data_IF_409729735136
#
_entry.id   IF_409729735136
#
_cell.length_a   1.000
_cell.length_b   1.000
_cell.length_c   1.000
_cell.angle_alpha   90.00
_cell.angle_beta   90.00
_cell.angle_gamma   90.00
#
_symmetry.space_group_name_H-M   'P 1'
#
loop_
_entity.id
_entity.type
_entity.pdbx_description
1 polymer ?
#
# COMPACT_ATOMS: atom_id res chain seq x y z
N UNK A 1 -61.75 45.69 49.73
CA UNK A 1 -60.59 44.59 49.81
C UNK A 1 -60.03 44.22 48.29
N UNK A 2 -59.44 44.83 48.12
CA UNK A 2 -58.91 44.51 46.60
C UNK A 2 -57.66 43.06 47.04
N UNK A 3 -57.82 42.50 46.12
CA UNK A 3 -57.31 41.34 46.00
C UNK A 3 -56.20 42.04 44.59
N UNK A 4 -54.76 41.69 44.41
CA UNK A 4 -53.81 41.83 43.75
C UNK A 4 -53.69 40.46 43.37
N UNK A 5 -54.17 40.47 42.19
CA UNK A 5 -52.90 38.77 41.15
C UNK A 5 -51.63 39.44 40.90
N UNK A 6 -50.30 38.58 41.49
CA UNK A 6 -49.23 38.67 40.90
C UNK A 6 -49.32 38.17 39.64
N UNK A 7 -48.99 38.15 38.45
CA UNK A 7 -48.68 37.34 37.69
C UNK A 7 -47.18 36.90 37.58
N UNK A 8 -46.59 35.75 37.49
CA UNK A 8 -45.15 35.46 37.52
C UNK A 8 -44.75 34.88 35.71
N UNK A 9 -44.14 36.10 35.37
CA UNK A 9 -43.81 35.40 34.36
C UNK A 9 -42.48 34.47 34.10
N UNK A 10 -42.38 33.17 33.88
CA UNK A 10 -41.69 32.06 33.66
C UNK A 10 -40.78 32.15 32.06
N UNK A 11 -39.61 33.43 32.61
CA UNK A 11 -38.48 33.02 30.73
C UNK A 11 -38.24 31.57 31.10
N UNK A 12 -38.46 31.09 30.01
CA UNK A 12 -37.86 29.90 29.59
C UNK A 12 -36.82 30.09 28.57
N UNK A 13 -35.40 30.20 29.03
CA UNK A 13 -34.39 30.50 28.76
C UNK A 13 -33.83 29.14 27.81
N UNK A 14 -34.10 28.79 26.69
CA UNK A 14 -33.49 27.81 25.50
C UNK A 14 -31.57 27.80 25.35
N UNK A 15 -31.20 27.07 26.69
CA UNK A 15 -30.15 27.01 26.54
C UNK A 15 -29.47 26.19 25.05
N UNK A 16 -28.96 26.97 24.26
CA UNK A 16 -28.52 26.75 22.81
C UNK A 16 -27.34 26.00 23.12
N UNK A 17 -27.37 24.73 23.12
CA UNK A 17 -25.99 23.81 23.09
C UNK A 17 -25.57 24.02 22.16
N UNK A 18 -24.69 24.67 22.11
CA UNK A 18 -23.56 25.24 21.08
C UNK A 18 -22.38 23.56 20.81
N UNK A 19 -22.98 22.86 19.46
CA UNK A 19 -21.94 21.57 19.16
C UNK A 19 -20.67 22.66 19.22
N UNK A 20 -19.86 21.97 19.83
CA UNK A 20 -18.49 22.67 19.77
C UNK A 20 -17.97 21.56 18.61
N UNK A 21 -17.32 22.35 17.40
CA UNK A 21 -17.42 21.48 15.99
C UNK A 21 -15.97 20.44 16.45
N UNK A 22 -16.25 19.76 16.07
CA UNK A 22 -14.74 18.57 16.51
C UNK A 22 -13.69 18.70 15.35
N UNK A 23 -12.84 19.49 16.36
CA UNK A 23 -11.17 19.02 15.08
C UNK A 23 -10.84 18.62 13.96
N UNK A 24 -10.90 18.46 13.05
CA UNK A 24 -9.92 17.56 11.74
C UNK A 24 -9.71 16.48 12.25
N UNK A 25 -10.41 15.28 11.87
CA UNK A 25 -9.61 13.48 12.23
C UNK A 25 -8.57 13.24 11.51
N UNK A 26 -7.36 13.35 12.87
CA UNK A 26 -5.94 12.64 12.45
C UNK A 26 -5.95 11.75 11.93
N UNK A 27 -5.97 11.24 10.81
CA UNK A 27 -5.53 10.16 9.54
C UNK A 27 -3.71 9.62 9.93
N UNK A 28 -3.18 9.30 10.58
CA UNK A 28 -2.02 8.58 10.52
C UNK A 28 -2.08 7.27 9.28
N UNK A 29 -1.28 7.75 8.24
CA UNK A 29 -1.19 6.06 6.79
C UNK A 29 0.30 5.70 6.93
N UNK A 30 0.05 4.69 7.17
CA UNK A 30 1.25 3.75 6.86
C UNK A 30 1.62 3.76 5.28
N UNK A 31 3.09 3.98 4.48
CA UNK A 31 3.55 3.87 3.57
C UNK A 31 4.81 2.94 3.73
N UNK A 32 5.32 2.28 2.13
CA UNK A 32 6.51 1.43 2.38
C UNK A 32 7.32 2.56 2.06
N UNK A 33 7.07 2.85 0.59
CA UNK A 33 8.03 3.05 -0.42
C UNK A 33 7.59 3.85 -1.59
N UNK A 34 8.01 5.37 -2.03
CA UNK A 34 7.76 6.55 -2.84
C UNK A 34 8.47 5.80 -4.22
N UNK A 35 7.91 5.75 -5.17
CA UNK A 35 6.37 6.50 -5.82
C UNK A 35 5.56 5.50 -5.96
N UNK A 36 5.90 4.13 -5.75
CA UNK A 36 4.96 2.61 -5.28
C UNK A 36 4.06 3.53 -4.49
N UNK A 37 4.09 4.22 -3.09
CA UNK A 37 2.86 4.32 -2.36
C UNK A 37 2.70 5.88 -3.03
N UNK A 38 1.79 6.43 -3.78
CA UNK A 38 2.10 7.71 -4.54
C UNK A 38 1.35 8.92 -3.50
N UNK A 39 0.67 8.49 -2.46
CA UNK A 39 -0.18 9.36 -1.59
C UNK A 39 0.45 10.64 -1.29
N UNK A 40 1.20 10.00 -0.39
CA UNK A 40 2.48 11.05 0.42
C UNK A 40 2.86 12.02 -0.63
N UNK A 41 3.41 11.62 -1.70
CA UNK A 41 3.84 12.47 -2.29
C UNK A 41 2.78 13.34 -3.21
N UNK A 42 2.13 12.74 -3.66
CA UNK A 42 0.81 13.73 -4.01
C UNK A 42 0.14 14.92 -3.31
N UNK A 43 0.14 14.22 -1.92
CA UNK A 43 -0.29 15.82 -1.01
C UNK A 43 -0.08 16.56 -0.63
N UNK A 44 1.66 16.53 -0.95
CA UNK A 44 2.58 17.56 -0.89
C UNK A 44 2.23 18.55 -2.09
N UNK A 45 1.35 18.39 -3.20
CA UNK A 45 0.84 19.15 -4.01
C UNK A 45 -0.33 20.16 -3.39
N UNK A 46 -0.35 21.27 -3.63
CA UNK A 46 -1.65 21.99 -2.69
C UNK A 46 -2.43 21.95 -4.00
N UNK A 47 -3.36 22.30 -3.69
CA UNK A 47 -5.18 21.80 -4.18
C UNK A 47 -5.93 20.49 -4.39
N UNK A 48 -5.03 19.52 -4.03
CA UNK A 48 -5.18 18.34 -4.39
C UNK A 48 -6.36 17.94 -3.21
N UNK A 49 -5.84 17.93 -1.88
CA UNK A 49 -6.21 17.31 -0.79
C UNK A 49 -7.01 18.64 -0.38
N UNK A 50 -8.20 18.73 -0.76
CA UNK A 50 -9.22 19.76 -0.97
C UNK A 50 -10.02 19.84 0.90
N UNK A 51 -10.08 18.89 1.41
CA UNK A 51 -10.64 18.62 2.67
C UNK A 51 -9.81 18.26 3.64
N UNK A 52 -8.54 18.53 3.76
CA UNK A 52 -7.48 18.68 4.84
C UNK A 52 -7.20 19.82 5.05
N UNK A 53 -7.32 19.82 6.37
CA UNK A 53 -7.44 20.86 7.46
C UNK A 53 -9.08 21.51 7.90
N UNK A 54 -9.81 20.50 6.97
CA UNK A 54 -11.27 20.87 7.79
C UNK A 54 -11.51 19.93 8.20
N UNK A 55 -12.09 18.70 7.01
CA UNK A 55 -12.82 17.60 7.91
C UNK A 55 -11.68 16.24 8.31
N UNK A 56 -10.44 16.22 8.05
CA UNK A 56 -9.31 15.71 8.69
C UNK A 56 -8.25 16.24 8.12
N UNK A 57 -6.80 15.84 8.99
CA UNK A 57 -5.71 15.98 8.64
C UNK A 57 -4.89 14.60 8.35
N UNK A 58 -3.96 14.86 7.16
CA UNK A 58 -3.31 13.92 6.63
C UNK A 58 -1.94 13.65 7.17
N UNK A 59 -1.08 12.51 8.08
CA UNK A 59 -0.01 12.38 8.61
C UNK A 59 0.36 10.58 7.77
N UNK A 60 1.00 11.09 6.52
CA UNK A 60 1.92 10.14 6.31
C UNK A 60 3.23 9.45 6.94
N UNK A 61 3.22 8.65 7.30
CA UNK A 61 4.49 7.51 8.25
C UNK A 61 4.78 7.04 7.61
N UNK A 62 5.97 6.48 7.16
CA UNK A 62 6.95 5.85 6.58
C UNK A 62 7.14 4.85 7.20
N UNK A 63 7.15 3.50 7.17
CA UNK A 63 6.99 2.24 7.98
C UNK A 63 7.39 1.08 6.91
N UNK A 64 8.45 0.93 6.71
CA UNK A 64 9.72 0.05 5.40
C UNK A 64 8.60 -1.35 5.33
N UNK A 65 7.65 -1.71 5.83
CA UNK A 65 7.09 -3.27 5.27
C UNK A 65 5.97 -3.41 5.82
N UNK A 66 4.98 -4.19 5.86
CA UNK A 66 3.54 -4.16 6.06
C UNK A 66 3.65 -4.93 7.18
N UNK A 67 4.32 -5.96 7.38
CA UNK A 67 3.92 -6.54 8.94
C UNK A 67 4.54 -5.35 10.25
N UNK A 68 5.01 -4.50 9.96
CA UNK A 68 5.80 -3.34 10.72
C UNK A 68 4.37 -2.74 11.14
N UNK A 69 3.57 -2.38 9.83
CA UNK A 69 2.34 -1.49 9.66
C UNK A 69 1.22 -2.26 10.88
N UNK A 70 1.11 -3.74 10.67
CA UNK A 70 0.41 -4.30 10.96
C UNK A 70 0.19 -4.05 13.25
N UNK A 71 1.51 -4.09 13.21
CA UNK A 71 2.17 -3.93 14.30
C UNK A 71 1.53 -2.62 15.12
N UNK A 72 1.80 -1.17 14.84
CA UNK A 72 1.94 -0.17 14.54
C UNK A 72 0.02 0.16 14.54
N UNK A 73 -0.59 -0.68 13.59
CA UNK A 73 -1.93 -0.30 13.57
C UNK A 73 -2.68 -0.90 14.73
N UNK A 74 -2.25 -2.30 15.85
CA UNK A 74 -2.63 -2.79 16.35
C UNK A 74 -2.00 -2.22 17.52
N UNK A 75 -1.06 -1.30 17.60
CA UNK A 75 -1.01 -0.31 19.16
C UNK A 75 -1.38 0.95 18.49
N UNK A 76 -2.38 1.18 17.60
CA UNK A 76 -3.18 2.80 17.27
C UNK A 76 -1.84 3.95 17.26
N UNK A 77 -1.33 3.43 16.46
CA UNK A 77 -0.01 4.55 15.99
C UNK A 77 -0.37 4.87 14.90
N UNK A 78 -1.27 4.13 14.10
CA UNK A 78 -1.49 4.96 12.27
C UNK A 78 -3.05 3.57 12.30
N UNK A 79 -3.98 5.31 11.91
CA UNK A 79 -5.39 4.55 11.39
C UNK A 79 -5.79 3.65 10.43
N UNK A 80 -4.38 4.06 8.96
CA UNK A 80 -4.82 3.24 7.80
C UNK A 80 -3.85 2.79 7.36
N UNK A 81 -3.37 1.28 7.68
CA UNK A 81 -2.22 0.61 7.12
C UNK A 81 -2.30 0.10 5.58
N UNK A 82 -0.79 0.25 4.69
CA UNK A 82 -1.10 -0.15 3.49
C UNK A 82 -0.83 -1.45 3.44
N UNK A 83 -1.59 -2.49 3.30
CA UNK A 83 -1.18 -4.03 3.27
C UNK A 83 -1.20 -4.64 2.12
N UNK A 84 -0.88 -6.04 1.57
CA UNK A 84 -1.08 -6.78 0.87
C UNK A 84 -1.44 -7.73 1.26
N UNK A 85 -1.85 -8.63 0.16
CA UNK A 85 -3.04 -10.05 -0.16
C UNK A 85 -1.74 -10.96 0.80
N UNK A 86 -0.62 -10.74 1.52
CA UNK A 86 0.26 -11.59 2.41
C UNK A 86 0.09 -11.30 3.81
N UNK A 87 0.19 -9.87 3.97
CA UNK A 87 0.09 -9.40 5.20
C UNK A 87 -1.30 -9.89 5.45
N UNK A 88 -2.38 -9.24 5.13
CA UNK A 88 -3.48 -8.98 5.59
C UNK A 88 -3.97 -10.33 6.35
N UNK A 89 -3.88 -11.54 5.58
CA UNK A 89 -4.13 -13.20 6.50
C UNK A 89 -4.21 -13.21 8.18
N UNK A 90 -2.43 -12.66 7.81
CA UNK A 90 -1.77 -12.75 9.25
C UNK A 90 -2.57 -11.29 10.32
N UNK A 91 -2.66 -10.48 9.61
CA UNK A 91 -3.50 -9.54 10.50
C UNK A 91 -4.46 -9.56 11.14
N UNK A 92 -5.25 -10.80 9.96
CA UNK A 92 -6.81 -11.06 10.91
C UNK A 92 -7.17 -12.09 11.69
N UNK A 93 -5.73 -13.13 11.67
CA UNK A 93 -5.74 -14.33 12.33
C UNK A 93 -4.95 -13.96 13.71
N UNK A 94 -3.72 -13.70 12.92
CA UNK A 94 -2.60 -13.33 14.14
C UNK A 94 -2.66 -12.28 15.22
N UNK A 95 -2.99 -11.31 14.69
CA UNK A 95 -2.64 -9.93 15.23
C UNK A 95 -3.98 -9.30 15.85
N UNK A 96 -5.05 -10.59 15.91
CA UNK A 96 -6.32 -10.33 16.23
C UNK A 96 -6.91 -8.90 15.92
N UNK A 97 -6.73 -8.48 14.62
CA UNK A 97 -7.28 -7.64 13.42
C UNK A 97 -8.39 -7.91 12.87
N UNK A 98 -9.81 -8.76 13.74
CA UNK A 98 -10.41 -9.35 12.98
C UNK A 98 -12.01 -8.06 12.61
N UNK A 99 -11.73 -7.31 13.01
CA UNK A 99 -12.30 -5.99 12.32
C UNK A 99 -11.82 -4.86 11.48
N UNK A 100 -10.64 -5.63 10.52
CA UNK A 100 -10.33 -4.60 9.30
C UNK A 100 -10.71 -4.57 8.64
N UNK A 101 -11.06 -3.62 7.66
CA UNK A 101 -11.97 -3.55 6.66
C UNK A 101 -10.87 -3.22 5.43
N UNK A 102 -10.96 -3.46 4.37
CA UNK A 102 -10.10 -3.35 3.27
C UNK A 102 -10.77 -1.85 2.31
N UNK A 103 -10.46 -0.77 2.67
CA UNK A 103 -10.77 0.82 2.25
C UNK A 103 -10.72 1.14 0.88
N UNK A 104 -9.73 0.39 0.29
CA UNK A 104 -9.42 0.99 -1.08
C UNK A 104 -8.14 0.65 -1.66
N UNK A 105 -7.75 0.45 -2.93
CA UNK A 105 -6.94 0.04 -3.70
C UNK A 105 -5.66 0.91 -3.78
N UNK A 106 -4.63 0.68 -3.70
CA UNK A 106 -3.05 1.16 -4.12
C UNK A 106 -2.24 0.83 -5.34
N UNK A 107 -2.25 -0.52 -5.53
CA UNK A 107 -1.20 -1.20 -6.34
C UNK A 107 -1.78 -2.64 -6.77
N UNK A 108 -1.55 -3.03 -7.91
CA UNK A 108 -1.86 -3.79 -8.53
C UNK A 108 -0.65 -4.49 -8.93
N UNK A 109 0.56 -5.55 -8.67
CA UNK A 109 1.39 -5.93 -9.32
C UNK A 109 1.33 -6.81 -10.52
N UNK A 110 1.85 -6.59 -12.06
CA UNK A 110 1.74 -7.29 -13.49
C UNK A 110 0.13 -7.49 -13.72
N UNK A 111 -0.53 -6.21 -13.31
CA UNK A 111 -1.72 -6.59 -14.05
C UNK A 111 -1.77 -5.94 -15.04
N UNK A 112 -2.09 -6.93 -16.33
CA UNK A 112 -2.09 -6.72 -17.61
C UNK A 112 -0.73 -7.05 -17.94
N UNK A 113 0.01 -5.79 -18.86
CA UNK A 113 1.08 -5.52 -19.02
C UNK A 113 1.35 -4.70 -18.50
N UNK A 114 0.78 -3.97 -17.42
CA UNK A 114 1.83 -3.09 -16.49
C UNK A 114 2.93 -3.74 -15.32
N UNK A 115 3.72 -3.18 -14.70
CA UNK A 115 5.60 -3.47 -13.91
C UNK A 115 4.89 -4.27 -13.65
N UNK A 116 5.76 -4.99 -13.30
CA UNK A 116 5.65 -6.18 -11.91
C UNK A 116 6.67 -6.37 -11.58
N UNK A 117 7.05 -6.76 -10.16
CA UNK A 117 8.35 -6.49 -9.13
C UNK A 117 9.24 -7.61 -9.78
N UNK A 118 10.63 -6.93 -10.08
CA UNK A 118 11.23 -8.08 -10.93
C UNK A 118 12.16 -8.56 -9.45
N UNK A 119 13.06 -10.03 -10.08
CA UNK A 119 13.32 -10.36 -9.07
C UNK A 119 14.93 -10.68 -9.70
N UNK A 120 16.09 -10.22 -9.61
CA UNK A 120 17.73 -9.63 -10.30
C UNK A 120 18.67 -10.47 -9.57
N UNK A 121 19.47 -10.96 -10.52
CA UNK A 121 20.77 -11.68 -10.30
C UNK A 121 21.65 -11.07 -11.00
N UNK A 122 23.03 -11.08 -10.58
CA UNK A 122 24.11 -10.83 -11.58
C UNK A 122 24.18 -11.45 -12.75
N UNK A 123 24.72 -10.76 -14.35
CA UNK A 123 24.44 -11.54 -15.34
C UNK A 123 26.05 -11.96 -15.14
N UNK A 124 26.81 -12.27 -14.53
CA UNK A 124 28.40 -13.06 -14.41
C UNK A 124 27.85 -14.20 -13.38
N UNK A 125 26.85 -14.12 -12.76
CA UNK A 125 26.68 -15.42 -11.43
C UNK A 125 26.51 -16.95 -11.67
N UNK A 126 26.40 -17.00 -12.96
CA UNK A 126 26.18 -18.45 -13.46
C UNK A 126 24.70 -18.74 -13.46
N UNK A 127 23.61 -18.01 -12.14
CA UNK A 127 22.06 -18.41 -12.50
C UNK A 127 21.59 -18.15 -13.61
N UNK A 128 21.04 -19.27 -13.97
CA UNK A 128 20.17 -19.04 -15.18
C UNK A 128 19.05 -19.56 -15.15
N UNK A 129 18.63 -20.15 -13.72
CA UNK A 129 16.98 -20.57 -13.30
C UNK A 129 16.64 -20.58 -12.30
N UNK A 130 15.47 -20.13 -11.57
CA UNK A 130 15.46 -20.50 -10.10
C UNK A 130 15.67 -21.37 -9.58
N UNK A 131 16.10 -22.54 -10.21
CA UNK A 131 16.43 -24.11 -9.36
C UNK A 131 18.06 -24.10 -8.57
N UNK A 132 18.37 -23.09 -9.96
CA UNK A 132 20.29 -22.40 -9.54
C UNK A 132 20.13 -21.20 -7.96
N UNK A 133 19.35 -21.68 -7.55
CA UNK A 133 19.34 -20.82 -6.45
C UNK A 133 19.41 -21.37 -5.08
N UNK A 134 19.79 -23.25 -5.31
CA UNK A 134 20.09 -23.82 -4.23
C UNK A 134 21.08 -23.30 -3.62
N UNK A 135 21.49 -23.46 -2.51
CA UNK A 135 22.44 -23.15 -1.59
C UNK A 135 23.05 -21.10 -1.61
N UNK A 136 22.06 -20.50 -2.35
CA UNK A 136 22.04 -19.17 -2.37
C UNK A 136 21.47 -18.47 -1.37
N UNK A 137 21.73 -16.99 -1.24
CA UNK A 137 21.40 -16.45 -0.29
C UNK A 137 20.68 -15.13 -1.16
N UNK A 138 19.33 -14.86 -0.71
CA UNK A 138 18.32 -14.86 -1.12
C UNK A 138 18.14 -13.04 -0.68
N UNK A 139 17.64 -11.68 -1.34
CA UNK A 139 17.20 -10.65 -0.72
C UNK A 139 15.78 -9.73 -0.55
N UNK A 140 15.35 -9.79 0.36
CA UNK A 140 14.15 -9.33 0.26
C UNK A 140 13.63 -7.78 1.56
N UNK A 141 12.89 -7.43 0.97
CA UNK A 141 12.91 -5.73 1.74
C UNK A 141 12.40 -6.37 3.17
N UNK A 142 11.22 -7.30 3.37
CA UNK A 142 10.78 -7.78 4.62
C UNK A 142 10.15 -9.42 4.43
N UNK A 143 10.63 -10.26 5.61
CA UNK A 143 9.67 -11.30 5.52
C UNK A 143 8.19 -11.34 5.60
N UNK A 144 7.74 -12.09 5.25
CA UNK A 144 5.54 -12.00 5.90
C UNK A 144 5.50 -11.00 3.96
N UNK A 145 6.16 -10.14 3.55
CA UNK A 145 5.82 -9.35 2.33
C UNK A 145 5.22 -9.66 1.30
N UNK A 146 4.20 -9.05 -0.02
CA UNK A 146 3.97 -9.84 -0.59
C UNK A 146 4.98 -10.62 -1.70
N UNK A 147 6.25 -9.93 -2.29
CA UNK A 147 6.91 -9.89 -2.75
C UNK A 147 8.09 -11.19 -1.92
N UNK A 148 8.33 -11.18 -0.79
CA UNK A 148 9.09 -12.91 0.38
C UNK A 148 7.85 -13.78 -0.46
N UNK A 149 6.56 -13.75 -0.33
CA UNK A 149 5.57 -14.48 -0.77
C UNK A 149 5.75 -14.93 -2.50
N UNK A 150 5.82 -14.35 -2.90
CA UNK A 150 6.17 -14.41 -4.97
C UNK A 150 7.43 -14.90 -4.51
N UNK A 151 8.62 -14.80 -4.22
CA UNK A 151 9.93 -15.82 -4.46
C UNK A 151 10.00 -16.91 -3.73
N UNK A 152 8.89 -17.22 -2.52
CA UNK A 152 8.63 -18.52 -2.35
C UNK A 152 7.73 -19.50 -2.89
N UNK A 153 6.95 -18.87 -3.42
CA UNK A 153 5.86 -19.26 -4.61
C UNK A 153 6.79 -20.01 -5.71
N UNK A 154 7.79 -19.07 -6.56
CA UNK A 154 8.74 -19.03 -6.92
C UNK A 154 9.62 -20.45 -7.11
N UNK A 155 10.55 -20.48 -5.93
CA UNK A 155 11.17 -21.53 -5.67
C UNK A 155 10.45 -22.81 -5.26
N UNK A 156 9.10 -22.68 -4.53
CA UNK A 156 8.19 -24.04 -4.53
C UNK A 156 8.26 -24.15 -5.68
N UNK A 157 8.04 -24.02 -6.85
CA UNK A 157 7.88 -24.89 -7.97
C UNK A 157 9.04 -25.77 -8.62
N UNK A 158 10.25 -24.72 -7.76
CA UNK A 158 11.40 -25.93 -8.10
C UNK A 158 11.53 -26.48 -7.02
N UNK A 159 11.01 -26.79 -6.38
CA UNK A 159 11.33 -27.57 -4.86
C UNK A 159 12.27 -27.21 -4.04
N UNK A 160 12.14 -26.03 -4.18
CA UNK A 160 13.32 -25.62 -3.05
C UNK A 160 12.31 -24.53 -1.86
N UNK A 161 13.31 -24.95 -0.80
CA UNK A 161 12.25 -24.67 0.47
C UNK A 161 13.57 -23.35 1.11
N UNK A 162 12.90 -22.43 1.68
CA UNK A 162 13.78 -21.34 2.64
C UNK A 162 14.31 -22.29 4.28
N UNK A 163 15.75 -21.62 4.27
CA UNK A 163 16.35 -22.09 5.20
C UNK A 163 16.68 -23.47 5.28
N UNK A 164 15.95 -24.67 3.96
CA UNK A 164 16.81 -25.07 3.62
C UNK A 164 17.53 -25.92 2.39
N UNK A 165 17.36 -24.75 1.47
CA UNK A 165 17.51 -25.46 0.30
C UNK A 165 18.43 -24.13 -0.16
N UNK A 166 17.87 -22.62 0.76
CA UNK A 166 18.95 -21.20 0.39
C UNK A 166 18.42 -20.74 1.96
N UNK A 167 19.12 -19.11 1.60
CA UNK A 167 18.97 -18.55 2.84
C UNK A 167 17.96 -16.79 2.26
N UNK A 168 17.37 -16.61 3.00
CA UNK A 168 16.66 -15.55 2.97
C UNK A 168 17.01 -14.42 4.13
N UNK A 169 17.57 -12.89 3.51
CA UNK A 169 17.93 -11.95 4.53
C UNK A 169 16.84 -10.83 3.75
N UNK A 170 17.02 -10.10 4.85
CA UNK A 170 16.05 -8.40 4.91
C UNK A 170 17.13 -7.27 4.29
N UNK A 171 16.61 -6.50 3.41
CA UNK A 171 17.15 -5.19 3.47
C UNK A 171 16.58 -4.35 2.17
N UNK A 172 16.07 -2.95 2.78
CA UNK A 172 15.63 -1.88 2.15
C UNK A 172 15.73 -2.06 0.79
N UNK A 173 14.53 -1.82 0.05
CA UNK A 173 14.66 -1.56 -1.41
C UNK A 173 16.03 -0.45 -1.94
N UNK A 174 16.14 0.68 -1.32
CA UNK A 174 17.34 1.54 -1.56
C UNK A 174 18.90 0.40 -1.67
N UNK A 175 18.46 -0.35 -1.06
CA UNK A 175 20.30 -0.79 -0.43
C UNK A 175 20.51 -2.26 -1.42
N UNK A 176 19.12 -2.56 -2.39
CA UNK A 176 19.16 -3.97 -2.75
C UNK A 176 20.37 -3.87 -3.94
N UNK A 177 20.47 -2.81 -4.92
CA UNK A 177 21.65 -2.83 -5.65
C UNK A 177 22.99 -3.40 -5.02
N UNK A 178 23.64 -2.76 -4.08
CA UNK A 178 24.16 -2.78 -3.19
C UNK A 178 24.79 -4.25 -3.17
N UNK A 179 23.33 -4.84 -2.04
CA UNK A 179 23.74 -5.83 -1.76
C UNK A 179 24.28 -7.24 -2.75
N UNK A 180 23.45 -6.83 -4.29
CA UNK A 180 23.32 -7.86 -5.11
C UNK A 180 25.09 -7.41 -6.00
N UNK A 181 25.14 -6.47 -6.07
CA UNK A 181 26.81 -6.22 -6.64
C UNK A 181 28.09 -6.42 -5.90
N UNK A 182 27.60 -6.00 -4.68
CA UNK A 182 28.68 -6.46 -3.65
C UNK A 182 28.79 -8.16 -3.11
N UNK A 183 28.05 -8.74 -3.56
CA UNK A 183 27.68 -10.17 -3.50
C UNK A 183 27.45 -10.60 -2.71
N UNK A 184 26.83 -9.70 -1.12
CA UNK A 184 26.11 -9.94 -0.31
C UNK A 184 25.11 -11.15 -0.42
N UNK A 185 24.24 -10.58 -1.49
CA UNK A 185 23.01 -11.89 -1.62
C UNK A 185 23.38 -12.15 -3.42
N UNK A 186 22.87 -13.39 -3.85
CA UNK A 186 23.15 -13.68 -4.95
C UNK A 186 21.88 -13.43 -6.26
N UNK A 187 20.30 -13.23 -5.10
CA UNK A 187 19.08 -12.99 -6.12
C UNK A 187 18.68 -11.23 -4.81
N UNK A 188 18.28 -10.36 -5.98
CA UNK A 188 17.39 -9.38 -4.76
C UNK A 188 16.14 -8.83 -5.39
N UNK A 189 15.17 -8.66 -4.61
CA UNK A 189 14.08 -8.39 -4.95
C UNK A 189 14.42 -6.58 -5.39
N UNK A 190 13.85 -6.25 -6.64
CA UNK A 190 13.57 -4.61 -6.87
C UNK A 190 12.70 -4.19 -7.52
N UNK A 191 11.97 -3.17 -7.44
CA UNK A 191 10.87 -2.08 -7.35
C UNK A 191 11.18 -1.05 -8.24
N UNK A 192 10.37 -0.35 -8.47
CA UNK A 192 10.33 1.25 -8.73
C UNK A 192 10.91 1.95 -7.64
N UNK A 193 11.50 3.13 -7.92
CA UNK A 193 12.03 3.75 -9.36
C UNK A 193 13.48 2.75 -9.36
N UNK A 194 13.92 1.92 -8.16
CA UNK A 194 15.17 1.28 -8.18
C UNK A 194 15.88 -0.03 -9.08
N UNK A 195 15.08 -0.35 -9.90
CA UNK A 195 14.89 -1.48 -10.80
C UNK A 195 15.17 -0.82 -12.51
N UNK A 196 15.41 0.76 -12.38
CA UNK A 196 15.53 1.40 -13.40
C UNK A 196 17.09 1.79 -13.07
N UNK A 197 17.61 1.52 -11.95
CA UNK A 197 18.98 2.14 -12.07
C UNK A 197 19.72 1.32 -13.24
N UNK A 198 20.38 2.59 -13.94
CA UNK A 198 21.77 2.47 -14.62
C UNK A 198 22.43 1.06 -14.73
N UNK A 199 23.26 1.53 -13.67
CA UNK A 199 24.29 0.41 -13.58
C UNK A 199 23.98 -0.70 -12.57
N UNK A 200 22.57 -1.08 -12.38
CA UNK A 200 22.19 -2.27 -11.74
C UNK A 200 21.58 -3.12 -13.63
N UNK A 201 21.29 -2.39 -14.31
CA UNK A 201 20.78 -2.83 -15.69
C UNK A 201 21.48 -2.90 -16.12
N UNK A 202 23.01 -2.83 -15.63
CA UNK A 202 24.09 -2.99 -17.03
C UNK A 202 24.81 -4.47 -16.43
N UNK A 203 24.77 -4.36 -15.36
CA UNK A 203 25.94 -5.94 -14.57
C UNK A 203 24.83 -6.91 -13.97
N UNK A 204 23.19 -6.27 -14.04
CA UNK A 204 22.60 -7.56 -13.28
C UNK A 204 21.11 -7.82 -14.54
N UNK A 205 20.46 -8.74 -14.69
CA UNK A 205 19.13 -9.21 -15.41
C UNK A 205 18.57 -9.35 -14.42
N UNK A 206 17.44 -9.16 -15.11
CA UNK A 206 15.63 -10.01 -14.47
C UNK A 206 15.59 -11.76 -14.30
N UNK A 207 15.61 -12.47 -13.67
CA UNK A 207 15.74 -13.81 -13.44
C UNK A 207 14.08 -14.61 -13.86
N UNK A 208 13.09 -13.75 -13.02
CA UNK A 208 11.77 -13.57 -13.02
C UNK A 208 10.94 -12.50 -11.99
N UNK A 209 9.74 -12.64 -12.98
CA UNK A 209 9.23 -11.27 -12.21
C UNK A 209 8.15 -11.71 -10.99
N UNK A 210 7.10 -10.92 -10.41
CA UNK A 210 6.35 -11.69 -9.21
C UNK A 210 5.34 -11.99 -10.03
N UNK A 211 4.74 -11.35 -11.54
CA UNK A 211 3.69 -11.95 -12.00
C UNK A 211 4.08 -13.25 -12.17
N UNK A 212 5.38 -13.83 -12.91
CA UNK A 212 6.02 -14.80 -13.35
C UNK A 212 5.50 -16.10 -12.04
N UNK A 213 5.90 -15.56 -10.89
CA UNK A 213 5.67 -16.24 -9.55
C UNK A 213 3.94 -16.86 -9.27
N UNK A 214 3.44 -15.60 -9.91
CA UNK A 214 1.99 -16.24 -8.80
C UNK A 214 1.09 -15.44 -9.48
N UNK A 215 0.99 -14.83 -10.71
CA UNK A 215 0.46 -14.23 -11.43
C UNK A 215 -0.16 -12.96 -10.95
N UNK A 216 -0.97 -11.63 -11.60
CA UNK A 216 -1.40 -10.47 -11.36
C UNK A 216 -1.52 -10.73 -9.82
N UNK A 217 -1.46 -9.79 -9.03
CA UNK A 217 -1.49 -9.68 -7.44
C UNK A 217 -1.81 -8.62 -6.47
N UNK A 218 -2.63 -8.10 -5.76
CA UNK A 218 -2.88 -7.14 -5.13
C UNK A 218 -2.04 -7.08 -3.55
N UNK A 219 -1.16 -5.90 -4.59
CA UNK A 219 0.15 -5.87 -4.04
C UNK A 219 0.35 -5.16 -2.77
N UNK A 220 -0.97 -4.33 -2.76
CA UNK A 220 -1.20 -2.86 -1.83
C UNK A 220 -2.17 -2.30 -2.31
N UNK A 221 -2.95 -2.58 -0.27
CA UNK A 221 -4.31 -1.97 -0.64
C UNK A 221 -4.59 -1.20 1.26
N UNK A 222 -5.38 -0.39 0.92
CA UNK A 222 -5.85 0.62 2.17
C UNK A 222 -6.30 -0.41 3.37
N UNK A 223 -5.96 -0.19 4.35
CA UNK A 223 -7.34 -0.82 5.14
C UNK A 223 -7.34 -0.17 6.85
N UNK A 224 -8.27 -0.17 7.46
CA UNK A 224 -8.39 0.41 8.60
C UNK A 224 -9.57 -0.31 9.32
N UNK A 225 -9.29 0.17 10.80
CA UNK A 225 -10.26 -1.17 11.68
C UNK A 225 -11.76 -0.43 11.96
N UNK A 226 -12.70 -0.90 12.15
CA UNK A 226 -13.96 -0.91 11.71
C UNK A 226 -14.64 0.23 12.25
N UNK A 227 -14.08 0.14 13.70
CA UNK A 227 -14.56 1.35 14.98
C UNK A 227 -13.91 2.15 14.30
N UNK A 228 -12.77 2.54 13.49
CA UNK A 228 -11.97 3.93 13.28
C UNK A 228 -13.23 4.65 12.27
N UNK A 229 -13.41 3.50 11.35
CA UNK A 229 -14.54 3.80 10.25
C UNK A 229 -16.00 4.20 10.56
N UNK A 230 -16.37 3.55 11.63
CA UNK A 230 -17.86 3.99 12.20
C UNK A 230 -17.82 5.26 12.53
N UNK A 231 -16.60 5.66 13.76
CA UNK A 231 -16.50 6.69 14.15
C UNK A 231 -16.72 8.02 13.30
N UNK A 232 -15.83 8.09 12.00
CA UNK A 232 -15.15 9.53 11.50
C UNK A 232 -15.74 8.82 9.86
N UNK A 233 -16.73 8.50 9.86
CA UNK A 233 -17.18 8.11 8.33
C UNK A 233 -17.35 9.01 7.58
N UNK A 234 -17.40 10.40 7.55
CA UNK A 234 -17.80 11.40 7.25
C UNK A 234 -16.31 11.76 6.78
N UNK A 235 -15.24 11.71 7.65
CA UNK A 235 -13.61 12.24 7.50
C UNK A 235 -12.93 11.28 6.10
N UNK A 236 -13.28 9.90 6.71
CA UNK A 236 -12.70 8.87 6.16
C UNK A 236 -12.74 8.79 4.65
N UNK A 237 -14.49 8.84 4.06
CA UNK A 237 -15.21 9.45 2.61
C UNK A 237 -14.36 10.49 2.19
N UNK A 238 -14.32 12.02 2.87
CA UNK A 238 -13.60 13.04 2.57
C UNK A 238 -11.82 12.86 1.62
N UNK A 239 -11.59 12.17 2.58
CA UNK A 239 -9.86 11.97 2.55
C UNK A 239 -9.90 10.99 1.49
N UNK A 240 -11.04 9.57 0.99
CA UNK A 240 -10.89 8.77 0.15
C UNK A 240 -10.93 10.00 -1.10
N UNK A 241 -11.96 10.82 -1.25
CA UNK A 241 -12.34 11.53 -2.55
C UNK A 241 -11.04 12.34 -2.84
N UNK A 242 -10.14 12.97 -1.85
CA UNK A 242 -9.34 13.35 -2.10
C UNK A 242 -8.02 12.83 -2.38
N UNK A 243 -8.19 11.75 -2.09
CA UNK A 243 -6.95 10.76 -2.73
C UNK A 243 -7.15 9.89 -3.82
N UNK A 244 -8.62 9.92 -4.23
CA UNK A 244 -8.98 9.37 -5.69
C UNK A 244 -8.72 10.94 -6.66
N UNK A 245 -9.03 12.03 -6.10
CA UNK A 245 -8.56 13.25 -7.19
C UNK A 245 -7.50 13.55 -7.33
N UNK A 246 -6.40 13.25 -6.49
CA UNK A 246 -5.12 13.11 -6.68
C UNK A 246 -4.59 12.17 -7.33
N UNK A 247 -5.09 10.52 -7.34
CA UNK A 247 -5.15 9.74 -7.94
C UNK A 247 -5.48 10.10 -9.69
N UNK A 248 -6.77 10.70 -9.74
CA UNK A 248 -6.85 11.05 -11.32
C UNK A 248 -6.16 11.89 -12.06
N UNK A 249 -5.84 13.06 -11.25
CA UNK A 249 -4.73 14.05 -11.54
C UNK A 249 -3.24 13.55 -11.83
N UNK A 250 -2.78 12.09 -11.36
CA UNK A 250 -1.63 11.48 -11.60
C UNK A 250 -1.83 10.70 -12.63
N UNK A 251 -2.93 10.09 -12.67
CA UNK A 251 -3.58 9.38 -13.90
C UNK A 251 -3.68 10.13 -15.90
N UNK A 252 -4.12 11.50 -15.06
CA UNK A 252 -3.93 12.21 -16.78
C UNK A 252 -2.29 12.61 -17.18
N UNK A 253 -2.39 12.36 -18.44
CA UNK A 253 -1.19 12.54 -19.08
C UNK A 253 -0.44 13.77 -19.49
N UNK A 254 -1.70 14.81 -19.48
CA UNK A 254 -1.21 16.44 -19.54
C UNK A 254 -0.38 16.92 -18.07
N UNK A 255 -0.50 15.92 -16.89
CA UNK A 255 -0.13 16.54 -15.57
C UNK A 255 1.36 15.82 -15.38
N UNK A 256 1.93 15.03 -16.22
CA UNK A 256 3.43 14.12 -16.50
C UNK A 256 4.61 14.88 -16.25
N UNK A 257 4.56 16.11 -16.61
CA UNK A 257 5.65 16.65 -16.42
C UNK A 257 5.85 16.87 -14.94
N UNK A 258 4.82 17.61 -14.76
CA UNK A 258 4.55 18.18 -13.46
C UNK A 258 4.39 17.16 -12.11
N UNK A 259 4.07 16.13 -12.64
CA UNK A 259 3.92 14.73 -11.62
C UNK A 259 5.34 14.31 -11.31
N UNK A 260 5.91 14.28 -12.19
CA UNK A 260 7.73 13.74 -12.70
C UNK A 260 8.41 14.87 -12.00
N UNK A 261 8.22 16.06 -12.17
CA UNK A 261 8.97 17.00 -10.92
C UNK A 261 8.18 17.18 -9.28
N UNK A 262 7.40 17.08 -9.00
CA UNK A 262 6.81 16.07 -8.01
C UNK A 262 7.20 15.32 -7.16
N UNK A 263 7.18 14.25 -7.82
CA UNK A 263 7.99 12.99 -7.55
C UNK A 263 9.73 12.69 -7.01
N UNK A 264 10.04 13.64 -8.26
CA UNK A 264 11.65 13.89 -8.03
C UNK A 264 11.75 14.61 -7.19
N UNK A 265 11.16 15.67 -7.21
CA UNK A 265 11.16 17.15 -5.85
C UNK A 265 11.00 16.30 -4.06
N UNK A 266 9.98 15.45 -4.23
CA UNK A 266 9.99 14.70 -3.01
C UNK A 266 11.14 13.56 -2.51
N UNK A 267 11.65 12.80 -3.73
CA UNK A 267 12.88 11.84 -3.86
C UNK A 267 14.46 12.45 -3.60
N UNK A 268 14.54 14.04 -3.26
CA UNK A 268 15.77 14.58 -3.75
C UNK A 268 16.07 13.80 -5.07
N UNK A 269 15.80 13.46 -5.97
CA UNK A 269 16.57 12.87 -7.28
C UNK A 269 16.25 13.70 -8.31
N UNK A 270 17.14 13.42 -9.51
CA UNK A 270 17.16 13.93 -10.70
C UNK A 270 15.58 13.55 -11.70
N UNK A 271 14.44 14.31 -12.17
CA UNK A 271 13.89 13.92 -12.84
C UNK A 271 13.83 13.36 -14.00
N UNK A 272 15.03 12.78 -14.73
CA UNK A 272 15.67 11.73 -15.84
C UNK A 272 15.21 10.68 -15.17
N UNK A 273 15.44 10.11 -14.02
CA UNK A 273 15.85 9.12 -13.83
C UNK A 273 13.56 8.41 -13.59
N UNK A 274 12.87 8.70 -13.72
CA UNK A 274 11.35 9.05 -13.75
C UNK A 274 10.66 9.08 -14.81
N UNK A 275 11.31 9.78 -16.17
CA UNK A 275 10.98 10.21 -17.59
C UNK A 275 10.24 8.60 -17.86
N UNK A 276 11.31 7.91 -17.98
CA UNK A 276 10.81 6.28 -18.93
C UNK A 276 9.98 5.23 -18.01
N UNK A 277 9.37 5.36 -17.15
CA UNK A 277 8.27 4.91 -16.35
C UNK A 277 7.40 5.13 -16.41
N UNK A 278 7.69 6.55 -15.62
CA UNK A 278 6.12 7.18 -15.44
C UNK A 278 5.20 6.97 -16.31
N UNK A 279 4.27 7.26 -15.64
CA UNK A 279 2.67 7.19 -17.26
C UNK A 279 3.35 6.23 -18.44
N UNK A 280 3.60 5.28 -17.84
CA UNK A 280 4.09 3.95 -19.23
C UNK A 280 3.48 2.52 -18.58
N UNK A 281 3.98 1.80 -19.00
CA UNK A 281 3.45 -0.25 -18.51
C UNK A 281 4.48 -0.21 -17.74
N UNK A 282 5.64 0.73 -17.56
CA UNK A 282 6.38 0.83 -16.56
C UNK A 282 6.04 0.68 -15.35
N UNK A 283 5.04 1.41 -15.04
CA UNK A 283 4.81 1.76 -13.45
C UNK A 283 3.44 0.77 -13.14
N UNK A 284 3.30 0.57 -11.95
CA UNK A 284 2.14 -0.30 -11.61
C UNK A 284 0.83 0.27 -11.75
N UNK A 285 -0.49 -0.87 -12.09
CA UNK A 285 -1.69 -0.40 -12.09
C UNK A 285 -2.24 0.45 -10.98
N UNK A 286 -2.93 0.80 -10.97
CA UNK A 286 -3.60 1.66 -10.31
C UNK A 286 -4.92 2.12 -10.80
N UNK A 287 -6.03 1.31 -10.02
CA UNK A 287 -7.70 1.10 -10.45
C UNK A 287 -7.93 2.69 -10.10
N UNK A 288 -8.67 3.50 -11.12
CA UNK A 288 -9.02 4.87 -10.97
C UNK A 288 -10.32 5.06 -9.96
N UNK A 289 -10.92 3.81 -9.47
CA UNK A 289 -11.98 3.98 -8.69
C UNK A 289 -11.72 3.54 -7.29
N UNK A 290 -10.23 3.37 -7.42
CA UNK A 290 -9.80 2.71 -5.67
C UNK A 290 -10.19 1.63 -5.65
N UNK A 291 -10.74 0.68 -6.46
CA UNK A 291 -11.33 -0.47 -6.12
C UNK A 291 -10.36 -1.23 -6.21
N UNK A 292 -10.21 -2.69 -5.13
CA UNK A 292 -9.84 -3.76 -4.80
C UNK A 292 -10.25 -4.75 -5.42
N UNK A 293 -9.68 -5.25 -6.42
CA UNK A 293 -10.29 -6.84 -7.10
C UNK A 293 -10.14 -7.59 -5.86
N UNK A 294 -11.19 -7.72 -4.88
CA UNK A 294 -11.26 -8.74 -4.62
C UNK A 294 -11.34 -10.63 -4.81
N UNK A 295 -11.44 -10.42 -6.03
CA UNK A 295 -11.28 -11.80 -6.13
C UNK A 295 -9.99 -12.23 -6.57
N UNK A 296 -9.15 -11.35 -7.00
CA UNK A 296 -7.56 -11.56 -7.51
C UNK A 296 -6.79 -11.93 -6.33
N UNK A 297 -8.00 -10.80 -4.99
CA UNK A 297 -7.26 -10.97 -3.35
C UNK A 297 -7.43 -11.89 -3.11
N UNK A 298 -8.31 -12.79 -3.15
CA UNK A 298 -9.10 -14.05 -2.99
C UNK A 298 -8.27 -15.48 -3.77
N UNK A 299 -7.52 -15.16 -4.81
CA UNK A 299 -6.92 -16.21 -5.50
C UNK A 299 -5.43 -16.18 -4.85
N UNK A 300 -4.81 -14.84 -4.61
CA UNK A 300 -3.73 -15.15 -3.84
C UNK A 300 -3.70 -15.75 -2.79
N UNK A 301 -4.42 -15.35 -2.21
CA UNK A 301 -4.77 -15.40 -0.50
C UNK A 301 -4.63 -17.01 -0.62
N UNK A 302 -5.78 -17.62 -1.15
CA UNK A 302 -5.98 -19.37 -1.48
C UNK A 302 -4.22 -19.95 -1.89
N UNK A 303 -3.60 -19.68 -2.38
CA UNK A 303 -2.42 -19.61 -2.80
C UNK A 303 -1.45 -19.67 -1.68
N UNK A 304 -1.32 -18.85 -0.98
CA UNK A 304 -0.86 -18.57 0.49
C UNK A 304 -0.99 -20.38 1.27
N UNK A 305 -2.52 -20.21 1.30
CA UNK A 305 -2.93 -21.76 2.02
C UNK A 305 -2.29 -22.97 1.35
N UNK A 306 -2.20 -22.68 0.07
CA UNK A 306 -1.76 -24.22 -1.07
C UNK A 306 -0.76 -24.14 -0.67
N UNK A 307 0.31 -23.25 -0.28
CA UNK A 307 1.63 -23.43 -0.07
C UNK A 307 2.18 -23.13 1.41
N UNK A 308 1.20 -23.50 2.43
CA UNK A 308 1.29 -23.72 3.53
C UNK A 308 1.43 -22.82 4.47
N UNK A 309 1.99 -21.13 4.11
CA UNK A 309 1.43 -20.08 4.41
C UNK A 309 0.39 -20.00 5.77
N UNK A 310 -0.59 -20.03 5.41
CA UNK A 310 -1.67 -19.97 5.61
C UNK A 310 -2.17 -21.30 6.46
N UNK A 311 -2.79 -21.55 7.97
CA UNK A 311 -3.86 -22.59 7.94
C UNK A 311 -5.14 -23.16 7.47
N UNK A 312 -5.99 -21.78 7.13
CA UNK A 312 -7.42 -21.75 7.59
C UNK A 312 -7.78 -20.67 5.89
N UNK A 313 -8.98 -20.95 6.12
CA UNK A 313 -9.18 -20.33 4.30
C UNK A 313 -9.46 -19.20 5.12
N UNK A 314 -9.73 -18.06 4.16
CA UNK A 314 -10.08 -16.80 4.36
C UNK A 314 -11.24 -16.31 4.01
N UNK A 315 -11.57 -15.81 4.30
CA UNK A 315 -13.53 -15.31 3.51
C UNK A 315 -12.74 -13.83 2.89
N UNK A 316 -11.97 -13.61 2.06
CA UNK A 316 -11.78 -11.81 1.85
C UNK A 316 -13.36 -11.40 1.36
N UNK A 317 -13.66 -11.56 1.17
CA UNK A 317 -15.50 -10.41 0.84
C UNK A 317 -15.83 -10.05 2.21
N UNK A 318 -15.73 -10.85 3.50
CA UNK A 318 -16.32 -10.37 4.46
C UNK A 318 -15.68 -9.40 5.27
N UNK A 319 -14.28 -8.90 4.74
CA UNK A 319 -13.33 -7.68 4.89
C UNK A 319 -13.54 -6.29 4.20
N UNK A 320 -14.04 -6.37 2.98
CA UNK A 320 -14.94 -5.36 2.00
C UNK A 320 -15.61 -4.49 2.44
N UNK A 321 -15.23 -3.35 2.76
CA UNK A 321 -15.29 -1.82 3.15
C UNK A 321 -15.23 -0.92 2.27
N UNK A 322 -15.86 -1.43 1.00
CA UNK A 322 -15.56 -0.68 -0.43
C UNK A 322 -16.68 0.19 -0.64
N UNK A 323 -17.40 0.08 0.17
CA UNK A 323 -18.67 1.54 0.32
C UNK A 323 -18.02 2.98 0.29
N UNK A 324 -17.52 2.88 1.23
CA UNK A 324 -16.63 4.11 1.10
C UNK A 324 -16.11 4.87 0.05
N UNK A 325 -15.19 4.17 -0.40
CA UNK A 325 -14.37 4.55 -1.56
C UNK A 325 -15.22 5.10 -3.04
N UNK A 326 -16.42 3.89 -3.18
CA UNK A 326 -17.74 4.08 -3.62
C UNK A 326 -18.29 5.41 -3.73
N UNK A 327 -18.57 5.62 -2.70
CA UNK A 327 -19.38 6.51 -2.20
C UNK A 327 -18.28 8.15 -2.03
N UNK A 328 -17.05 7.76 -2.33
CA UNK A 328 -16.24 9.10 -2.73
C UNK A 328 -16.08 9.05 -3.44
N UNK A 329 -15.89 7.96 -4.86
CA UNK A 329 -15.77 8.16 -6.38
C UNK A 329 -17.29 8.86 -6.78
N UNK A 330 -18.32 8.77 -6.07
CA UNK A 330 -19.44 9.36 -6.47
C UNK A 330 -19.29 10.95 -6.71
N UNK A 331 -18.67 11.26 -5.54
CA UNK A 331 -18.84 13.17 -5.44
C UNK A 331 -17.93 13.36 -6.31
N UNK A 332 -16.86 12.74 -7.01
CA UNK A 332 -15.85 13.26 -7.64
C UNK A 332 -16.28 13.33 -9.59
N UNK A 333 -17.73 12.88 -9.83
CA UNK A 333 -18.14 12.79 -11.15
C UNK A 333 -19.52 14.37 -10.81
#
# INVERSE_FOLDING_TARGET
>A
MAGRFVAALVLAGTLGVSAVAAGPVKIRAGWVVAPASLLPVLFAKGGLAQHQGQSYTFEPINIRASPLQITALAAGEIEIAALGFSSFPFAVENAGLADLRIIAHEITDGAGDNFSTHFMVRKDSGIGTPADLKGKVVAVNGLGTGVHMALQAMLHKHRLEDWRDYTTIEAPFPTMKAVLLEGKADLVVTTTPFVFDPELNEKARTLFTQKDAMGPSELSFWTAREAFLAKNRSAVIDFLEDSLRALHWYLDPRNRAEAIALIAGFLKQPPQRFESWIFTRNDFYRDPAGLVDLAALSRNVDLMRELGFISRPLEVARYGGLDLVKEASQRLK
#
